data_IF_912326002466
#
_entry.id   IF_912326002466
#
_cell.length_a   1.000
_cell.length_b   1.000
_cell.length_c   1.000
_cell.angle_alpha   90.00
_cell.angle_beta   90.00
_cell.angle_gamma   90.00
#
_symmetry.space_group_name_H-M   'P 1'
#
loop_
_entity.id
_entity.type
_entity.pdbx_description
1 polymer ?
#
# COMPACT_ATOMS: atom_id res chain seq x y z
N UNK A 1 9.35 -27.17 -6.46
CA UNK A 1 9.89 -26.57 -7.22
C UNK A 1 9.11 -24.98 -6.99
N UNK A 2 9.89 -24.10 -7.23
CA UNK A 2 10.16 -22.65 -6.61
C UNK A 2 9.78 -22.00 -7.64
N UNK A 3 8.26 -21.21 -7.51
CA UNK A 3 7.72 -20.45 -8.62
C UNK A 3 7.35 -19.32 -8.54
N UNK A 4 8.35 -18.22 -9.14
CA UNK A 4 8.82 -17.35 -9.38
C UNK A 4 7.30 -15.70 -8.91
N UNK A 5 7.36 -15.14 -8.50
CA UNK A 5 6.37 -13.88 -8.42
C UNK A 5 5.43 -13.43 -9.42
N UNK A 6 6.16 -13.70 -10.47
CA UNK A 6 5.45 -13.79 -12.21
C UNK A 6 4.53 -14.69 -12.10
N UNK A 7 5.08 -15.88 -11.85
CA UNK A 7 4.40 -16.88 -12.23
C UNK A 7 3.43 -17.37 -11.42
N UNK A 8 2.97 -16.95 -10.08
CA UNK A 8 2.43 -16.86 -8.86
C UNK A 8 0.93 -15.74 -9.56
N UNK A 9 1.38 -14.86 -10.02
CA UNK A 9 0.53 -13.35 -10.32
C UNK A 9 0.11 -14.90 -11.91
N UNK A 10 0.13 -15.08 -12.74
CA UNK A 10 0.00 -15.19 -13.68
C UNK A 10 -1.19 -16.42 -13.02
N UNK A 11 -0.36 -17.34 -12.75
CA UNK A 11 -1.35 -18.52 -12.21
C UNK A 11 -2.31 -18.36 -11.55
N UNK A 12 -2.46 -17.51 -10.71
CA UNK A 12 -3.42 -16.73 -9.82
C UNK A 12 -4.02 -15.83 -10.53
N UNK A 13 -3.88 -15.59 -11.77
CA UNK A 13 -4.95 -14.35 -12.64
C UNK A 13 -5.65 -15.51 -13.59
N UNK A 14 -5.21 -16.48 -13.96
CA UNK A 14 -5.89 -17.67 -14.55
C UNK A 14 -6.86 -18.50 -14.07
N UNK A 15 -7.08 -18.82 -12.55
CA UNK A 15 -7.63 -19.12 -11.77
C UNK A 15 -8.73 -18.27 -11.30
N UNK A 16 -8.50 -17.27 -11.45
CA UNK A 16 -9.81 -16.18 -10.95
C UNK A 16 -11.09 -16.27 -12.15
N UNK A 17 -10.64 -16.90 -13.73
CA UNK A 17 -11.50 -16.73 -14.71
C UNK A 17 -12.37 -18.41 -14.54
N UNK A 18 -12.02 -19.03 -13.46
CA UNK A 18 -12.51 -20.57 -13.56
C UNK A 18 -13.42 -20.99 -12.57
N UNK A 19 -14.03 -19.68 -11.78
CA UNK A 19 -15.30 -20.14 -10.96
C UNK A 19 -15.87 -18.85 -10.31
N UNK A 20 -17.11 -18.59 -10.89
CA UNK A 20 -17.79 -17.46 -10.61
C UNK A 20 -18.85 -17.62 -9.64
N UNK A 21 -17.89 -18.05 -8.19
CA UNK A 21 -18.61 -18.32 -7.20
C UNK A 21 -17.51 -17.94 -5.80
N UNK A 22 -16.25 -18.39 -6.20
CA UNK A 22 -14.72 -17.63 -5.28
C UNK A 22 -14.37 -16.59 -5.40
N UNK A 23 -14.50 -15.74 -4.66
CA UNK A 23 -13.75 -14.22 -4.15
C UNK A 23 -12.45 -14.30 -4.77
N UNK A 24 -11.67 -13.16 -5.76
CA UNK A 24 -10.36 -13.61 -6.23
C UNK A 24 -9.41 -13.72 -5.21
N UNK A 25 -10.18 -13.27 -4.20
CA UNK A 25 -8.86 -12.95 -2.88
C UNK A 25 -9.01 -14.30 -2.28
N UNK A 26 -10.06 -15.13 -1.70
CA UNK A 26 -9.63 -16.42 -1.03
C UNK A 26 -9.43 -17.45 -1.90
N UNK A 27 -9.56 -17.35 -3.12
CA UNK A 27 -8.20 -18.01 -3.82
C UNK A 27 -6.94 -17.50 -3.62
N UNK A 28 -6.86 -16.24 -4.07
CA UNK A 28 -5.15 -15.58 -3.80
C UNK A 28 -5.12 -16.18 -2.32
N UNK A 29 -5.46 -15.78 -0.95
CA UNK A 29 -5.22 -15.99 0.38
C UNK A 29 -4.96 -17.09 0.43
N UNK A 30 -5.75 -18.45 0.04
CA UNK A 30 -5.60 -19.84 0.44
C UNK A 30 -4.37 -20.09 -0.41
N UNK A 31 -4.01 -20.29 -1.68
CA UNK A 31 -3.33 -20.36 -2.24
C UNK A 31 -1.55 -19.48 -1.77
N UNK A 32 -1.78 -18.05 -1.39
CA UNK A 32 -0.96 -17.50 -0.53
C UNK A 32 -0.48 -17.90 0.58
N UNK A 33 -1.33 -18.49 1.56
CA UNK A 33 -1.06 -19.28 2.88
C UNK A 33 -0.25 -20.25 2.59
N UNK A 34 -0.97 -21.33 1.79
CA UNK A 34 -0.30 -22.34 1.44
C UNK A 34 1.47 -22.41 0.87
N UNK A 35 1.99 -21.16 0.04
CA UNK A 35 2.97 -20.89 -0.29
C UNK A 35 3.57 -20.27 0.58
N UNK A 36 3.19 -19.44 1.53
CA UNK A 36 3.82 -18.91 2.61
C UNK A 36 4.11 -19.67 3.82
N UNK A 37 3.44 -20.24 4.22
CA UNK A 37 4.09 -21.65 5.30
C UNK A 37 5.23 -22.05 4.77
N UNK A 38 5.05 -22.67 3.71
CA UNK A 38 6.60 -23.13 3.16
C UNK A 38 7.70 -22.20 2.42
N UNK A 39 7.43 -20.99 2.89
CA UNK A 39 8.53 -20.11 2.29
C UNK A 39 9.35 -19.80 3.47
N UNK A 40 10.78 -20.09 3.02
CA UNK A 40 11.52 -19.80 4.43
C UNK A 40 12.38 -18.19 4.23
N UNK A 41 12.82 -17.41 5.33
CA UNK A 41 13.67 -16.22 4.83
C UNK A 41 12.45 -15.30 5.26
N UNK A 42 13.12 -13.79 5.46
CA UNK A 42 11.94 -12.82 5.73
C UNK A 42 11.35 -12.39 4.18
N UNK A 43 10.11 -11.96 4.55
CA UNK A 43 8.71 -11.41 3.49
C UNK A 43 8.12 -10.07 3.99
N UNK A 44 8.43 -9.05 2.58
CA UNK A 44 7.01 -8.23 3.20
C UNK A 44 6.41 -7.87 1.78
N UNK A 45 5.51 -7.37 2.35
CA UNK A 45 4.58 -6.66 1.16
C UNK A 45 4.88 -5.19 1.78
N UNK A 46 5.06 -4.23 1.16
CA UNK A 46 4.51 -2.71 1.16
C UNK A 46 3.26 -2.21 -0.18
N UNK A 47 2.38 -1.91 0.52
CA UNK A 47 1.70 -1.33 -0.57
C UNK A 47 1.31 0.78 -0.43
N UNK A 48 1.81 0.78 -1.55
CA UNK A 48 1.84 1.94 -1.82
C UNK A 48 -0.19 2.39 -2.21
N UNK A 49 -0.83 3.19 -1.02
CA UNK A 49 -1.92 3.66 -1.74
C UNK A 49 -1.89 4.92 -2.57
N UNK A 50 -2.15 5.58 -3.47
CA UNK A 50 -2.10 6.87 -4.65
C UNK A 50 -3.89 7.25 -4.01
N UNK A 51 -3.31 8.13 -2.83
CA UNK A 51 -5.03 8.69 -2.83
C UNK A 51 -5.46 9.86 -3.41
N UNK A 52 -6.68 9.54 -4.19
CA UNK A 52 -7.63 10.97 -4.76
C UNK A 52 -7.98 10.58 -5.91
N UNK A 53 -7.31 9.02 -6.58
CA UNK A 53 -8.22 8.15 -7.38
C UNK A 53 -7.21 8.40 -9.07
N UNK A 54 -5.71 8.15 -8.57
CA UNK A 54 -5.60 8.00 -9.84
C UNK A 54 -5.61 7.76 -11.17
N UNK A 55 -5.34 9.01 -12.05
CA UNK A 55 -5.80 8.61 -13.69
C UNK A 55 -5.05 7.97 -14.25
N UNK A 56 -5.41 6.14 -14.36
CA UNK A 56 -4.42 5.20 -14.53
C UNK A 56 -4.16 5.06 -16.10
N UNK A 57 -5.16 5.96 -16.87
CA UNK A 57 -5.02 6.05 -18.32
C UNK A 57 -4.13 7.14 -19.18
N UNK A 58 -3.71 7.78 -17.93
CA UNK A 58 -2.50 9.06 -18.45
C UNK A 58 -1.07 8.24 -17.31
N UNK A 59 -1.56 7.17 -16.88
CA UNK A 59 -0.33 6.23 -16.37
C UNK A 59 0.22 5.21 -16.93
N UNK A 60 -0.78 4.23 -17.21
CA UNK A 60 -0.04 3.55 -18.44
C UNK A 60 -1.02 3.68 -19.74
N UNK A 61 -0.08 4.62 -20.54
CA UNK A 61 -0.94 5.02 -22.17
C UNK A 61 -1.07 3.61 -22.95
N UNK A 62 -2.36 3.48 -23.97
CA UNK A 62 -1.98 3.02 -25.28
C UNK A 62 -1.40 3.30 -26.06
N UNK A 63 -0.02 2.86 -26.97
CA UNK A 63 0.96 3.25 -27.41
C UNK A 63 0.91 2.61 -28.94
N UNK A 64 0.13 1.60 -29.27
CA UNK A 64 0.01 1.25 -30.80
C UNK A 64 -1.31 2.46 -31.17
N UNK A 65 -0.75 2.44 -32.70
CA UNK A 65 -1.57 4.02 -33.19
C UNK A 65 -2.92 3.52 -33.30
N UNK A 66 -3.66 2.31 -33.64
CA UNK A 66 -5.52 2.09 -33.48
C UNK A 66 -5.98 2.61 -31.82
N UNK A 67 -5.09 2.49 -30.81
CA UNK A 67 -5.85 2.07 -29.65
C UNK A 67 -5.34 3.54 -28.53
N UNK A 68 -4.05 4.31 -29.11
CA UNK A 68 -3.76 5.48 -28.99
C UNK A 68 -4.45 6.86 -29.46
N UNK A 69 -4.89 6.18 -31.08
CA UNK A 69 -6.01 7.57 -31.89
C UNK A 69 -7.06 6.83 -31.06
N UNK A 70 -7.95 6.23 -30.55
CA UNK A 70 -8.78 5.53 -29.49
C UNK A 70 -9.00 6.93 -27.81
N UNK A 71 -7.56 6.68 -27.37
CA UNK A 71 -6.69 7.49 -26.26
C UNK A 71 -7.35 9.01 -26.77
N UNK A 72 -6.51 9.24 -28.23
CA UNK A 72 -6.48 10.78 -27.97
C UNK A 72 -8.25 11.04 -27.93
N UNK A 73 -8.78 10.56 -28.92
CA UNK A 73 -10.52 11.14 -29.25
C UNK A 73 -11.12 11.09 -27.96
N UNK A 74 -10.79 10.10 -27.09
CA UNK A 74 -11.57 9.73 -26.11
C UNK A 74 -10.86 11.13 -24.84
N UNK A 75 -9.71 11.33 -24.76
CA UNK A 75 -8.97 12.69 -23.60
C UNK A 75 -8.82 13.83 -24.82
N UNK A 76 -8.57 14.30 -25.73
CA UNK A 76 -8.56 15.12 -25.85
C UNK A 76 -7.82 16.46 -25.51
N UNK A 77 -8.00 16.94 -24.61
CA UNK A 77 -7.32 18.14 -23.87
C UNK A 77 -6.66 17.66 -22.96
N UNK A 78 -6.61 16.64 -22.37
CA UNK A 78 -5.77 16.01 -21.71
C UNK A 78 -4.88 14.71 -21.88
N UNK A 79 -4.90 14.48 -23.44
CA UNK A 79 -3.97 12.97 -23.79
C UNK A 79 -2.55 14.06 -23.30
N UNK A 80 -1.47 13.39 -23.17
CA UNK A 80 -0.11 12.85 -23.28
C UNK A 80 0.24 12.42 -25.03
N UNK A 81 0.94 13.48 -25.80
CA UNK A 81 1.27 12.94 -26.89
C UNK A 81 2.45 12.39 -27.46
N UNK A 82 1.87 11.22 -28.33
CA UNK A 82 2.48 10.55 -28.40
C UNK A 82 4.46 10.24 -28.78
N UNK A 83 4.79 11.13 -28.98
CA UNK A 83 5.57 11.36 -29.22
C UNK A 83 6.65 11.96 -27.71
N UNK A 84 5.75 12.45 -27.24
CA UNK A 84 6.06 11.89 -25.68
C UNK A 84 6.16 10.59 -24.99
N UNK A 85 5.60 9.74 -25.24
CA UNK A 85 5.80 8.40 -25.03
C UNK A 85 6.90 7.03 -25.29
N UNK A 86 7.72 7.23 -26.13
CA UNK A 86 8.65 6.85 -26.77
C UNK A 86 9.56 6.63 -25.96
N UNK A 87 9.78 7.33 -25.19
CA UNK A 87 10.83 6.97 -24.00
C UNK A 87 11.06 5.77 -23.41
N UNK A 88 9.30 5.46 -22.59
CA UNK A 88 8.29 4.47 -21.53
C UNK A 88 7.30 4.05 -22.61
N UNK A 89 7.62 3.61 -23.60
CA UNK A 89 6.91 2.24 -24.65
C UNK A 89 7.55 0.61 -24.26
N UNK A 90 6.68 -0.16 -23.56
CA UNK A 90 6.95 -1.52 -23.16
C UNK A 90 7.02 -2.22 -24.27
N UNK A 91 6.61 -1.79 -25.87
CA UNK A 91 6.73 -2.57 -26.77
C UNK A 91 5.75 -3.90 -26.56
N UNK A 92 5.94 -4.56 -27.58
CA UNK A 92 4.84 -5.27 -27.62
C UNK A 92 4.41 -6.70 -26.56
N UNK A 93 3.01 -6.68 -25.94
CA UNK A 93 2.54 -7.40 -24.84
C UNK A 93 1.70 -8.32 -24.96
N UNK A 94 2.49 -9.67 -25.33
CA UNK A 94 1.95 -10.58 -25.79
C UNK A 94 0.43 -11.17 -25.28
N UNK A 95 0.61 -11.07 -23.43
CA UNK A 95 -0.96 -11.41 -22.71
C UNK A 95 -1.23 -10.25 -23.02
N UNK A 96 -1.41 -9.21 -24.21
CA UNK A 96 -2.40 -8.52 -24.22
C UNK A 96 -2.72 -8.28 -25.87
N UNK A 97 -2.39 -9.46 -26.50
CA UNK A 97 -2.74 -9.50 -27.95
C UNK A 97 -1.24 -8.74 -28.90
N UNK A 98 -0.39 -8.28 -28.42
CA UNK A 98 0.73 -7.44 -29.39
C UNK A 98 0.03 -6.24 -29.10
N UNK A 99 -0.46 -5.51 -28.36
CA UNK A 99 -0.77 -4.09 -28.46
C UNK A 99 0.58 -3.75 -27.24
N UNK A 100 0.36 -2.54 -27.76
CA UNK A 100 2.13 -1.82 -26.73
C UNK A 100 1.54 -0.98 -26.26
N UNK A 101 2.09 -0.79 -25.06
CA UNK A 101 1.50 0.71 -23.97
C UNK A 101 2.84 1.43 -23.70
N UNK A 102 2.59 2.68 -23.25
CA UNK A 102 3.70 3.48 -22.48
C UNK A 102 3.42 3.89 -21.16
N UNK A 103 4.66 3.98 -20.07
CA UNK A 103 3.96 4.83 -19.21
C UNK A 103 3.78 5.91 -19.17
N UNK A 104 3.40 6.74 -18.23
CA UNK A 104 3.38 7.89 -18.15
C UNK A 104 5.07 8.41 -18.28
N UNK A 105 5.64 9.18 -18.99
CA UNK A 105 6.80 9.96 -19.60
C UNK A 105 7.78 10.29 -17.69
N UNK A 106 7.04 10.89 -16.97
CA UNK A 106 7.26 10.84 -15.81
C UNK A 106 7.99 9.14 -15.15
N UNK A 107 7.78 8.13 -15.38
CA UNK A 107 7.34 7.14 -14.71
C UNK A 107 8.97 6.37 -15.68
N UNK A 108 10.54 6.72 -15.75
CA UNK A 108 11.30 6.27 -16.30
C UNK A 108 12.02 5.39 -15.26
N UNK A 109 11.73 5.06 -14.45
CA UNK A 109 12.35 3.90 -13.29
C UNK A 109 11.43 3.14 -13.58
N UNK A 110 10.37 3.29 -13.65
CA UNK A 110 9.20 2.08 -13.56
C UNK A 110 9.31 1.08 -15.14
N UNK A 111 9.52 1.95 -16.27
CA UNK A 111 10.05 1.40 -17.45
C UNK A 111 11.27 1.05 -17.00
N UNK A 112 12.43 1.20 -16.46
CA UNK A 112 13.67 0.17 -16.35
C UNK A 112 12.91 -0.30 -15.87
N UNK A 113 12.25 -0.97 -14.58
CA UNK A 113 12.23 -2.11 -14.18
C UNK A 113 11.13 -3.12 -14.66
N UNK A 114 10.13 -2.70 -15.64
CA UNK A 114 9.88 -3.32 -16.39
C UNK A 114 10.54 -3.86 -17.66
N UNK A 115 11.13 -3.14 -17.97
CA UNK A 115 12.27 -4.18 -18.83
C UNK A 115 13.43 -5.19 -18.57
N UNK A 116 13.35 -4.83 -17.09
CA UNK A 116 14.15 -5.58 -15.78
C UNK A 116 13.25 -6.82 -16.12
N UNK A 117 12.00 -7.15 -16.02
CA UNK A 117 11.02 -8.14 -15.86
C UNK A 117 10.66 -8.02 -14.12
N UNK A 118 10.99 -6.73 -13.59
CA UNK A 118 10.67 -6.81 -11.66
C UNK A 118 9.52 -6.26 -11.29
N UNK A 119 8.96 -5.44 -12.88
CA UNK A 119 7.70 -4.72 -12.65
C UNK A 119 6.26 -5.51 -13.42
N UNK A 120 5.54 -5.64 -12.83
CA UNK A 120 4.15 -6.13 -13.72
C UNK A 120 2.93 -4.93 -13.63
N UNK A 121 1.93 -5.46 -14.53
CA UNK A 121 1.12 -4.37 -14.21
C UNK A 121 -0.42 -5.13 -14.59
N UNK A 122 -1.43 -5.15 -13.68
CA UNK A 122 -2.39 -6.15 -13.68
C UNK A 122 -3.80 -4.49 -13.72
N UNK A 123 -4.03 -5.30 -15.24
CA UNK A 123 -4.82 -4.34 -15.75
C UNK A 123 -6.48 -4.67 -15.27
N UNK A 124 -7.67 -4.24 -15.82
CA UNK A 124 -9.21 -4.01 -15.25
C UNK A 124 -9.15 -4.62 -14.07
N UNK A 125 -8.75 -3.86 -12.96
CA UNK A 125 -9.11 -4.18 -11.58
C UNK A 125 -9.89 -2.85 -11.45
N UNK A 126 -11.06 -3.42 -10.22
CA UNK A 126 -12.04 -2.29 -9.33
C UNK A 126 -12.93 -3.17 -9.05
N UNK A 127 -13.81 -2.09 -8.42
CA UNK A 127 -14.63 -2.47 -7.05
C UNK A 127 -15.85 -3.29 -7.86
N UNK A 128 -16.40 -2.98 -9.17
CA UNK A 128 -17.05 -4.03 -9.82
C UNK A 128 -17.37 -5.28 -9.58
N UNK A 129 -18.91 -5.70 -9.21
CA UNK A 129 -19.35 -6.73 -8.60
C UNK A 129 -19.07 -7.65 -9.80
N UNK A 130 -19.70 -7.54 -11.16
CA UNK A 130 -20.39 -8.26 -12.31
C UNK A 130 -19.15 -7.08 -13.47
N UNK A 131 -19.00 -7.91 -14.23
CA UNK A 131 -19.39 -6.80 -15.70
C UNK A 131 -20.54 -5.90 -16.43
N UNK A 132 -20.37 -4.63 -16.23
CA UNK A 132 -21.51 -3.94 -16.00
C UNK A 132 -21.11 -2.73 -17.39
N UNK A 133 -22.50 -2.62 -18.24
CA UNK A 133 -22.24 -1.27 -19.25
C UNK A 133 -23.06 -0.10 -18.41
N UNK A 134 -22.96 0.38 -19.56
CA UNK A 134 -23.59 1.70 -19.27
C UNK A 134 -25.26 1.73 -18.85
N UNK A 135 -26.11 0.80 -19.51
CA UNK A 135 -27.24 0.62 -19.85
C UNK A 135 -27.27 -0.13 -18.62
N UNK A 136 -27.11 -0.56 -17.84
CA UNK A 136 -27.14 -2.23 -17.37
C UNK A 136 -26.86 -1.30 -15.60
N UNK A 137 -26.29 -0.36 -15.58
CA UNK A 137 -25.49 0.92 -14.25
C UNK A 137 -26.80 2.07 -14.29
N UNK A 138 -27.22 2.39 -15.56
CA UNK A 138 -28.06 3.26 -15.21
C UNK A 138 -29.66 2.64 -15.06
N UNK A 139 -29.79 1.41 -15.68
CA UNK A 139 -30.90 1.15 -15.69
C UNK A 139 -31.40 0.47 -13.79
N UNK A 140 -30.16 0.26 -13.18
CA UNK A 140 -29.09 -0.60 -11.91
C UNK A 140 -30.15 -2.11 -12.36
N UNK A 141 -29.48 -2.41 -13.32
CA UNK A 141 -30.42 -4.25 -13.91
C UNK A 141 -29.11 -5.10 -13.01
N UNK A 142 -28.13 -5.03 -12.69
CA UNK A 142 -26.77 -6.13 -11.96
C UNK A 142 -26.93 -5.65 -10.48
N UNK A 143 -26.22 -5.97 -9.71
CA UNK A 143 -25.22 -5.29 -8.86
C UNK A 143 -24.35 -4.97 -8.91
N UNK A 144 -24.53 -3.95 -7.81
CA UNK A 144 -23.26 -2.50 -7.91
C UNK A 144 -22.73 -2.23 -6.91
N UNK A 145 -21.44 -1.92 -6.97
CA UNK A 145 -20.71 -1.57 -5.60
C UNK A 145 -21.47 -0.41 -4.87
N UNK A 146 -21.59 -0.42 -3.23
CA UNK A 146 -22.28 0.79 -3.12
C UNK A 146 -21.54 2.24 -2.79
N UNK A 147 -22.37 3.52 -3.33
CA UNK A 147 -22.35 4.33 -3.60
C UNK A 147 -20.86 4.48 -4.63
N UNK A 148 -21.04 3.80 -5.39
CA UNK A 148 -20.11 4.24 -6.68
C UNK A 148 -19.97 5.66 -6.91
N UNK A 149 -18.84 6.48 -7.32
CA UNK A 149 -18.06 7.82 -7.10
C UNK A 149 -17.79 8.23 -5.65
N UNK A 150 -17.97 7.73 -4.78
CA UNK A 150 -17.68 8.12 -3.79
C UNK A 150 -16.41 7.93 -3.28
N UNK A 151 -15.13 8.88 -3.39
CA UNK A 151 -14.40 8.47 -2.78
C UNK A 151 -14.04 8.45 -1.67
N UNK A 152 -14.43 8.03 0.09
CA UNK A 152 -14.37 7.75 0.56
C UNK A 152 -14.92 5.65 1.01
N UNK A 153 -15.97 6.12 0.24
CA UNK A 153 -16.46 4.89 -0.27
C UNK A 153 -16.05 3.42 -0.96
N UNK A 154 -15.22 4.02 -2.07
CA UNK A 154 -14.47 3.32 -3.55
C UNK A 154 -13.25 3.16 -2.96
N UNK A 155 -12.46 4.30 -2.00
CA UNK A 155 -11.31 3.76 -1.30
C UNK A 155 -11.60 2.98 0.11
N UNK A 156 -12.24 2.77 0.63
CA UNK A 156 -12.99 1.50 1.51
C UNK A 156 -13.07 0.36 0.94
N UNK A 157 -14.00 0.08 0.17
CA UNK A 157 -13.63 -1.04 -1.03
C UNK A 157 -12.71 -1.82 -1.33
N UNK A 158 -11.51 -0.91 -2.05
CA UNK A 158 -10.26 -0.90 -2.13
C UNK A 158 -9.75 -1.48 -1.16
N UNK A 159 -9.29 -0.94 0.04
CA UNK A 159 -8.28 -1.44 1.50
C UNK A 159 -9.14 -2.73 1.69
N UNK A 160 -10.32 -2.35 2.05
CA UNK A 160 -11.26 -3.43 2.84
C UNK A 160 -11.26 -5.32 2.10
N UNK A 161 -11.82 -4.93 0.68
CA UNK A 161 -11.98 -5.98 -0.35
C UNK A 161 -13.68 -6.77 0.25
N UNK A 162 -14.53 -5.54 0.72
CA UNK A 162 -15.62 -5.98 1.31
C UNK A 162 -16.43 -4.78 0.35
N UNK A 163 -17.78 -5.20 -0.37
CA UNK A 163 -18.76 -4.71 -0.34
C UNK A 163 -19.25 -3.75 0.19
N UNK A 164 -18.67 -3.44 1.61
CA UNK A 164 -19.57 -2.51 2.39
C UNK A 164 -19.63 -1.31 2.71
N UNK A 165 -18.29 -0.19 1.23
CA UNK A 165 -18.03 0.90 1.52
C UNK A 165 -17.36 1.31 2.83
N UNK A 166 -17.47 3.09 2.80
CA UNK A 166 -17.39 3.75 3.98
C UNK A 166 -17.70 2.09 5.95
N UNK A 167 -17.02 2.17 6.32
CA UNK A 167 -17.57 1.59 7.73
C UNK A 167 -16.65 -0.01 7.56
N UNK A 168 -16.26 -0.62 6.54
CA UNK A 168 -15.05 -1.66 6.78
C UNK A 168 -14.46 -1.37 7.86
N UNK A 169 -14.82 -2.48 8.57
CA UNK A 169 -13.34 -2.78 9.73
C UNK A 169 -12.45 -3.63 9.56
N UNK A 170 -12.54 -4.31 8.62
CA UNK A 170 -11.29 -5.37 7.97
C UNK A 170 -10.52 -4.97 6.42
N UNK A 171 -9.46 -4.80 6.68
CA UNK A 171 -8.65 -4.77 5.46
C UNK A 171 -8.02 -6.06 5.17
N UNK A 172 -7.57 -6.60 3.72
CA UNK A 172 -7.18 -7.86 3.35
C UNK A 172 -5.81 -7.83 3.58
N UNK A 173 -5.21 -6.51 4.09
CA UNK A 173 -3.57 -6.67 4.27
C UNK A 173 -3.94 -6.71 5.62
N UNK A 174 -4.84 -5.94 6.51
CA UNK A 174 -4.50 -6.89 8.00
C UNK A 174 -5.46 -8.29 8.24
N UNK A 175 -5.77 -8.96 7.54
CA UNK A 175 -6.36 -10.23 6.74
C UNK A 175 -4.72 -11.00 6.85
N UNK A 176 -4.18 -10.45 5.88
CA UNK A 176 -2.71 -11.26 5.50
C UNK A 176 -2.17 -11.43 7.22
N UNK A 177 -1.70 -9.73 8.16
CA UNK A 177 -1.53 -10.05 8.98
C UNK A 177 -1.67 -11.27 9.85
N UNK A 178 -3.19 -11.52 9.93
CA UNK A 178 -3.45 -12.45 10.89
C UNK A 178 -3.41 -13.94 10.76
N UNK A 179 -3.31 -14.07 9.24
CA UNK A 179 -3.05 -15.21 8.95
C UNK A 179 -1.26 -15.59 8.97
N UNK A 180 -0.58 -14.16 9.27
CA UNK A 180 0.92 -14.65 9.55
C UNK A 180 1.74 -13.55 10.55
N UNK A 181 1.28 -13.51 11.28
CA UNK A 181 1.78 -13.26 12.71
C UNK A 181 2.29 -14.15 13.83
N UNK A 182 1.43 -15.31 13.74
CA UNK A 182 2.39 -16.21 14.44
C UNK A 182 4.08 -17.03 13.71
N UNK A 183 4.26 -15.89 12.82
CA UNK A 183 5.33 -16.63 12.00
C UNK A 183 6.73 -15.47 12.75
N UNK A 184 6.25 -14.21 13.39
CA UNK A 184 7.01 -13.13 14.13
C UNK A 184 7.11 -13.51 15.49
N UNK A 185 8.36 -13.18 16.44
CA UNK A 185 8.08 -13.06 18.54
C UNK A 185 7.36 -12.16 18.10
N UNK A 186 7.73 -10.88 17.48
CA UNK A 186 7.02 -9.53 17.88
C UNK A 186 5.59 -9.40 16.54
N UNK A 187 4.77 -9.96 17.33
CA UNK A 187 3.48 -9.91 16.78
C UNK A 187 2.60 -8.35 16.48
N UNK A 188 2.89 -7.02 17.70
CA UNK A 188 2.66 -5.94 17.20
C UNK A 188 3.43 -5.38 15.93
N UNK A 189 4.53 -5.96 15.25
CA UNK A 189 5.43 -5.40 13.86
C UNK A 189 4.81 -6.12 12.71
N UNK A 190 3.56 -6.81 13.13
CA UNK A 190 3.16 -7.79 11.71
C UNK A 190 2.56 -6.90 10.56
N UNK A 191 1.85 -5.54 11.32
CA UNK A 191 1.37 -4.52 10.41
C UNK A 191 1.69 -3.43 10.77
N UNK A 192 2.06 -2.62 9.53
CA UNK A 192 2.85 -1.23 10.05
C UNK A 192 2.22 -0.14 8.61
N UNK A 193 1.94 0.83 9.65
CA UNK A 193 1.58 1.95 8.67
C UNK A 193 2.48 2.74 8.68
N UNK A 194 3.41 3.77 7.79
CA UNK A 194 3.86 4.81 8.02
C UNK A 194 3.00 6.04 6.76
N UNK A 195 1.88 5.87 6.26
CA UNK A 195 0.99 6.33 5.73
C UNK A 195 -0.25 7.04 6.21
N UNK A 196 -0.65 6.92 7.71
CA UNK A 196 -1.61 7.15 8.26
C UNK A 196 -2.51 6.17 8.69
N UNK A 197 -3.55 6.10 9.31
CA UNK A 197 -4.58 5.11 9.55
C UNK A 197 -5.25 4.27 8.58
N UNK A 198 -5.62 3.08 7.95
CA UNK A 198 -5.90 2.64 6.47
C UNK A 198 -6.60 1.73 7.31
N UNK A 199 -7.69 1.15 6.76
CA UNK A 199 -8.80 0.61 6.75
C UNK A 199 -8.12 -1.05 6.40
N UNK A 200 -6.89 -1.20 5.49
CA UNK A 200 -6.27 -2.07 4.84
C UNK A 200 -5.48 -2.70 5.61
N UNK A 201 -4.67 -2.10 6.80
CA UNK A 201 -4.00 -2.64 7.42
C UNK A 201 -4.58 -3.44 9.08
N UNK A 202 -6.20 -3.46 8.83
CA UNK A 202 -6.92 -3.86 9.65
C UNK A 202 -7.71 -5.13 10.57
N UNK A 203 -6.61 -6.03 10.93
CA UNK A 203 -7.09 -7.37 10.94
C UNK A 203 -8.04 -7.27 12.18
N UNK A 204 -8.51 -8.95 12.21
CA UNK A 204 -9.44 -9.29 13.22
C UNK A 204 -8.75 -9.10 14.59
N UNK A 205 -7.36 -9.78 14.44
CA UNK A 205 -6.20 -9.63 15.33
C UNK A 205 -5.21 -8.85 15.87
N UNK A 206 -4.22 -8.45 14.62
CA UNK A 206 -3.56 -7.92 14.22
C UNK A 206 -4.03 -6.12 14.04
N UNK A 207 -3.26 -5.56 15.04
CA UNK A 207 -3.92 -3.85 15.10
C UNK A 207 -2.56 -3.39 14.48
N UNK A 208 -3.06 -2.61 13.40
CA UNK A 208 -1.40 -1.77 12.73
C UNK A 208 -0.98 -1.19 13.69
N UNK A 209 0.58 -0.93 14.03
CA UNK A 209 1.19 -0.40 14.74
C UNK A 209 1.39 1.14 13.59
N UNK A 210 1.75 2.06 14.13
CA UNK A 210 1.52 3.45 13.36
C UNK A 210 3.20 4.10 13.71
N UNK A 211 3.70 4.18 12.67
CA UNK A 211 5.06 5.24 12.72
C UNK A 211 4.79 6.48 12.20
N UNK A 212 5.46 7.60 12.71
CA UNK A 212 5.80 8.99 11.52
C UNK A 212 6.30 8.55 10.35
N UNK A 213 6.95 9.32 9.50
CA UNK A 213 7.73 9.63 8.64
C UNK A 213 9.62 9.85 9.15
N UNK A 214 9.55 9.81 10.23
CA UNK A 214 11.13 9.80 11.47
C UNK A 214 11.50 8.48 12.10
N UNK A 215 10.61 7.96 11.96
CA UNK A 215 10.57 6.69 12.67
C UNK A 215 9.10 6.71 14.14
N UNK A 216 9.43 5.50 15.26
CA UNK A 216 8.23 5.93 16.19
C UNK A 216 8.37 7.20 17.07
N UNK A 217 6.72 7.11 17.33
CA UNK A 217 6.10 7.99 17.90
C UNK A 217 6.10 8.16 19.61
N UNK A 218 6.86 8.76 20.44
CA UNK A 218 7.22 8.53 21.85
C UNK A 218 6.03 9.51 22.23
N UNK A 219 5.11 8.41 23.22
CA UNK A 219 4.79 9.71 24.58
C UNK A 219 5.10 10.66 25.16
N UNK A 220 4.82 11.89 24.69
CA UNK A 220 5.65 13.04 25.25
C UNK A 220 5.63 12.89 26.85
N UNK A 221 6.71 13.52 27.96
CA UNK A 221 6.29 13.59 29.51
C UNK A 221 6.80 12.15 30.04
N UNK A 222 6.43 11.42 29.64
CA UNK A 222 6.10 10.22 30.27
C UNK A 222 7.89 9.27 30.69
N UNK A 223 9.26 9.81 30.46
CA UNK A 223 10.16 9.86 30.80
C UNK A 223 10.86 10.96 30.68
N UNK A 224 12.07 10.88 31.65
CA UNK A 224 12.97 12.23 31.81
C UNK A 224 12.05 13.24 32.87
N UNK A 225 11.81 14.11 32.15
CA UNK A 225 11.14 15.44 32.95
C UNK A 225 10.33 15.71 32.59
N UNK A 226 8.92 16.13 33.13
CA UNK A 226 7.42 16.75 33.08
C UNK A 226 7.51 18.05 33.60
N UNK A 227 7.70 19.26 32.69
CA UNK A 227 7.60 20.36 33.51
C UNK A 227 8.96 20.74 34.82
N UNK A 228 10.09 20.10 34.27
CA UNK A 228 11.40 20.08 35.12
C UNK A 228 11.49 19.21 36.55
N UNK A 229 10.27 17.91 36.43
CA UNK A 229 10.18 17.49 37.63
C UNK A 229 9.75 15.83 37.16
N UNK A 230 10.65 14.74 37.75
CA UNK A 230 11.27 13.58 37.49
C UNK A 230 10.04 12.55 37.83
N UNK A 231 9.64 12.85 38.55
CA UNK A 231 8.17 12.76 39.92
C UNK A 231 6.51 12.79 39.14
N UNK A 232 6.85 14.23 38.10
CA UNK A 232 5.56 14.28 37.73
C UNK A 232 5.49 13.68 36.36
N UNK A 233 6.92 13.08 36.09
CA UNK A 233 7.06 12.03 34.28
C UNK A 233 6.76 11.25 35.11
N UNK A 234 6.96 10.53 36.45
CA UNK A 234 6.50 9.02 36.74
C UNK A 234 5.17 8.51 36.59
N UNK A 235 4.96 9.96 37.74
CA UNK A 235 3.19 9.77 38.24
C UNK A 235 2.30 9.96 37.00
N UNK A 236 2.85 10.92 35.89
CA UNK A 236 1.98 10.52 34.33
C UNK A 236 1.67 9.35 33.58
N UNK A 237 3.17 8.91 33.74
CA UNK A 237 3.45 7.45 33.28
C UNK A 237 2.46 6.53 33.97
N UNK A 238 2.44 6.32 35.23
CA UNK A 238 1.75 5.98 36.02
C UNK A 238 0.04 5.88 35.60
N UNK A 239 -0.22 7.15 35.77
CA UNK A 239 -2.00 7.44 35.04
C UNK A 239 -1.91 6.67 33.83
N UNK A 240 -1.32 7.09 32.92
CA UNK A 240 -1.78 6.42 31.55
C UNK A 240 -1.42 4.65 31.49
N UNK A 241 -0.56 4.17 31.83
CA UNK A 241 -0.35 2.95 32.04
C UNK A 241 -1.04 2.02 33.65
N UNK A 242 -1.59 2.12 34.43
CA UNK A 242 -2.24 1.65 35.28
C UNK A 242 -3.03 0.92 35.29
N UNK A 243 -3.98 -0.19 35.77
CA UNK A 243 -5.19 -0.98 36.34
C UNK A 243 -6.10 0.04 36.82
N UNK A 244 -6.92 -0.49 35.72
CA UNK A 244 -8.48 0.33 36.44
C UNK A 244 -9.48 -0.66 36.57
N UNK A 245 -10.64 -0.38 37.97
CA UNK A 245 -11.58 -1.62 37.73
C UNK A 245 -12.52 -0.92 36.28
N UNK A 246 -12.21 0.61 35.67
CA UNK A 246 -12.99 0.37 34.51
C UNK A 246 -12.58 -0.51 33.71
N UNK A 247 -13.43 -0.57 32.82
CA UNK A 247 -12.51 -1.64 31.32
C UNK A 247 -12.20 -0.90 30.01
N UNK A 248 -12.85 0.36 30.11
CA UNK A 248 -12.23 1.03 29.06
C UNK A 248 -10.69 1.69 29.80
N UNK A 249 -10.93 2.37 30.75
CA UNK A 249 -9.49 2.50 31.45
C UNK A 249 -8.46 1.67 31.09
N UNK A 250 -8.59 0.51 31.79
CA UNK A 250 -7.85 -0.62 31.91
C UNK A 250 -7.05 -1.34 30.67
N UNK A 251 -8.47 -1.45 29.38
CA UNK A 251 -7.91 -1.56 28.16
C UNK A 251 -6.73 -0.26 27.53
N UNK A 252 -7.51 0.71 28.08
CA UNK A 252 -6.57 1.85 27.55
C UNK A 252 -5.18 1.80 28.14
N UNK A 253 -4.67 1.49 29.34
CA UNK A 253 -3.40 0.87 30.00
C UNK A 253 -2.98 -0.01 29.25
N UNK A 254 -3.30 -0.81 29.15
CA UNK A 254 -2.67 -1.94 28.38
C UNK A 254 -2.33 -1.52 27.03
N UNK A 255 -3.08 -0.76 26.28
CA UNK A 255 -2.67 -0.55 24.70
C UNK A 255 -1.50 0.88 24.86
N UNK A 256 -1.39 1.63 26.23
CA UNK A 256 -0.59 2.44 26.14
C UNK A 256 0.78 1.62 26.84
N UNK A 257 0.78 0.65 27.45
CA UNK A 257 1.65 -0.03 28.30
C UNK A 257 2.69 -0.62 26.40
N UNK A 258 1.59 -1.16 25.83
CA UNK A 258 2.17 -2.38 24.40
C UNK A 258 2.74 -1.14 23.93
N UNK A 259 2.24 -0.15 23.69
CA UNK A 259 2.61 1.21 22.54
C UNK A 259 3.91 1.89 22.88
N UNK A 260 4.03 1.91 24.56
CA UNK A 260 5.85 2.38 25.23
C UNK A 260 6.66 1.12 24.62
N UNK A 261 6.02 0.09 25.23
CA UNK A 261 7.04 -1.39 24.77
C UNK A 261 7.96 -1.22 23.06
N UNK A 262 6.44 -1.19 22.37
CA UNK A 262 6.79 -0.98 20.85
C UNK A 262 7.49 -0.03 20.57
N UNK A 263 7.82 1.35 21.06
CA UNK A 263 8.65 2.43 20.64
C UNK A 263 9.89 2.04 21.07
N UNK A 264 9.61 1.62 22.66
CA UNK A 264 11.29 1.27 22.48
C UNK A 264 11.97 -0.20 22.00
N UNK A 265 11.48 -0.80 21.71
CA UNK A 265 11.90 -1.92 21.01
C UNK A 265 12.14 -1.40 19.42
N UNK A 266 11.41 -0.70 19.05
CA UNK A 266 11.72 -0.15 17.66
C UNK A 266 13.04 1.15 17.78
N UNK A 267 12.52 2.03 18.89
CA UNK A 267 13.79 3.21 18.34
C UNK A 267 14.86 2.68 18.74
N UNK A 268 15.57 1.71 19.79
CA UNK A 268 16.37 1.29 20.20
C UNK A 268 17.39 0.37 19.24
N UNK A 269 16.43 0.20 17.92
CA UNK A 269 16.87 -0.68 16.78
C UNK A 269 16.70 -0.27 15.55
N UNK A 270 15.86 0.66 15.22
CA UNK A 270 15.71 1.55 13.80
C UNK A 270 17.10 2.21 13.55
N UNK A 271 17.82 2.29 12.37
CA UNK A 271 19.47 2.47 12.03
C UNK A 271 18.64 3.99 11.81
N UNK A 272 20.24 5.12 11.71
CA UNK A 272 19.47 6.17 11.11
C UNK A 272 19.15 6.57 10.48
N UNK A 273 18.37 7.99 9.30
CA UNK A 273 17.81 7.97 8.46
C UNK A 273 18.49 7.78 6.98
N UNK A 274 19.86 8.49 7.65
CA UNK A 274 20.72 8.48 6.78
C UNK A 274 21.04 7.44 6.06
N UNK A 275 21.35 6.06 6.89
CA UNK A 275 21.04 4.98 6.12
C UNK A 275 20.71 4.76 4.92
N UNK A 276 19.54 5.65 4.50
CA UNK A 276 19.17 5.28 3.00
C UNK A 276 18.56 6.57 2.84
N UNK A 277 19.28 7.34 1.96
CA UNK A 277 19.26 8.93 1.37
C UNK A 277 18.10 9.26 0.52
N UNK A 278 17.43 10.33 1.23
CA UNK A 278 16.04 10.33 0.31
C UNK A 278 16.55 10.93 -0.99
N UNK A 279 16.10 10.64 -2.01
CA UNK A 279 15.83 10.66 -3.86
C UNK A 279 15.82 12.46 -3.86
N UNK A 280 15.88 12.55 -4.95
CA UNK A 280 15.27 14.28 -5.05
C UNK A 280 13.86 13.59 -6.26
N UNK A 281 13.45 14.80 -6.55
CA UNK A 281 12.63 15.50 -5.31
C UNK A 281 12.16 14.59 -4.13
N UNK A 282 12.97 15.71 -2.65
CA UNK A 282 12.27 14.57 -1.80
C UNK A 282 10.86 15.16 -1.40
N UNK A 283 10.54 14.35 -0.67
CA UNK A 283 8.60 14.22 -0.53
C UNK A 283 8.66 13.48 0.72
N UNK A 284 7.13 13.50 1.72
CA UNK A 284 6.82 12.53 2.21
C UNK A 284 6.59 11.00 1.93
N UNK A 285 6.33 10.88 0.94
CA UNK A 285 6.62 9.69 0.44
C UNK A 285 7.85 8.72 0.49
N UNK A 286 9.03 9.57 -0.24
CA UNK A 286 10.42 9.32 0.12
C UNK A 286 10.51 9.30 1.39
N UNK A 287 9.88 9.78 2.58
CA UNK A 287 10.24 9.66 4.15
C UNK A 287 9.56 8.12 4.35
N UNK A 288 8.39 8.53 3.95
CA UNK A 288 7.76 7.25 4.58
C UNK A 288 8.61 5.62 3.69
N UNK A 289 9.09 5.62 2.91
CA UNK A 289 9.44 4.11 2.50
C UNK A 289 11.08 4.45 2.83
N UNK A 290 11.64 5.25 3.59
CA UNK A 290 12.95 5.25 4.37
C UNK A 290 12.62 4.84 5.50
N UNK A 291 12.03 5.30 6.06
CA UNK A 291 10.99 4.11 7.44
C UNK A 291 11.13 2.88 7.65
N UNK A 292 10.11 2.71 6.20
CA UNK A 292 10.12 1.28 6.08
C UNK A 292 11.17 0.67 5.54
N UNK A 293 12.10 1.09 4.81
CA UNK A 293 13.67 0.33 4.63
C UNK A 293 14.21 0.33 5.92
N UNK A 294 14.28 1.05 7.36
CA UNK A 294 14.70 0.97 8.65
C UNK A 294 14.08 -0.39 9.39
N UNK A 295 12.73 -0.12 8.88
CA UNK A 295 12.03 -1.11 9.93
C UNK A 295 12.58 -2.36 9.40
N UNK A 296 12.69 -3.03 7.74
CA UNK A 296 13.13 -3.89 6.92
C UNK A 296 14.55 -4.57 7.70
N UNK A 297 15.46 -3.48 7.76
CA UNK A 297 16.89 -3.42 8.05
C UNK A 297 16.89 -3.99 9.36
N UNK A 298 15.99 -3.23 10.48
CA UNK A 298 16.14 -3.90 11.59
C UNK A 298 15.28 -5.21 11.98
N UNK A 299 14.82 -5.85 11.19
CA UNK A 299 13.66 -6.95 11.05
C UNK A 299 14.39 -8.37 12.31
N UNK A 300 15.44 -8.82 11.96
CA UNK A 300 16.01 -9.27 13.16
C UNK A 300 16.32 -9.19 14.36
N UNK A 301 16.64 -8.07 14.60
CA UNK A 301 16.53 -7.42 16.20
C UNK A 301 14.84 -7.21 16.68
N UNK A 302 13.95 -6.72 15.65
CA UNK A 302 12.44 -6.88 15.86
C UNK A 302 11.97 -8.19 16.05
N UNK A 303 12.74 -9.54 15.67
CA UNK A 303 12.05 -11.01 15.53
C UNK A 303 11.03 -10.52 14.43
N UNK A 304 10.63 -10.33 13.43
CA UNK A 304 9.85 -9.96 12.15
C UNK A 304 10.36 -10.66 10.61
N UNK A 305 9.70 -11.92 10.58
CA UNK A 305 9.70 -12.56 9.28
C UNK A 305 8.84 -12.56 8.30
N UNK A 306 7.71 -11.75 8.62
CA UNK A 306 6.15 -11.77 7.83
C UNK A 306 5.47 -10.28 8.10
N UNK A 307 5.95 -9.11 7.41
CA UNK A 307 5.42 -7.86 7.54
C UNK A 307 4.14 -7.09 6.77
N UNK A 308 3.58 -6.73 6.56
CA UNK A 308 2.58 -6.01 5.67
C UNK A 308 2.62 -4.73 5.92
N UNK A 309 3.38 -3.40 4.95
CA UNK A 309 3.58 -2.31 5.46
C UNK A 309 2.46 -1.21 4.22
N UNK A 310 1.74 -0.28 4.67
CA UNK A 310 1.52 1.15 3.85
C UNK A 310 2.17 1.94 3.93
N UNK A 311 2.41 2.62 2.57
CA UNK A 311 3.03 3.89 2.61
C UNK A 311 1.64 4.79 1.59
N UNK A 312 1.85 6.23 1.27
CA UNK A 312 0.74 6.58 0.51
C UNK A 312 1.39 7.89 -0.10
N UNK A 313 0.23 8.18 -0.93
CA UNK A 313 0.95 9.65 -1.86
C UNK A 313 -0.86 10.19 -2.07
N UNK A 314 -0.99 11.41 -1.98
CA UNK A 314 -2.18 11.70 -1.89
C UNK A 314 -1.86 12.95 -2.98
N UNK A 315 -3.49 13.69 -3.63
CA UNK A 315 -3.23 14.90 -4.84
C UNK A 315 -3.09 14.03 -5.92
N UNK A 316 -4.43 13.08 -6.15
CA UNK A 316 -4.70 12.39 -7.35
C UNK A 316 -5.71 12.66 -7.79
N UNK A 317 -6.67 13.91 -6.80
CA UNK A 317 -7.89 13.99 -7.39
C UNK A 317 -7.76 15.23 -7.77
N UNK A 318 -7.21 14.95 -9.03
CA UNK A 318 -7.54 16.40 -9.87
C UNK A 318 -8.62 16.97 -10.21
N UNK A 319 -9.20 17.63 -10.10
CA UNK A 319 -10.71 18.03 -10.46
C UNK A 319 -10.24 19.42 -11.72
N UNK A 320 -8.88 20.32 -11.82
CA UNK A 320 -8.29 20.74 -12.51
C UNK A 320 -6.88 20.57 -12.93
N UNK A 321 -6.13 20.83 -13.69
CA UNK A 321 -4.97 20.68 -14.30
C UNK A 321 -4.10 19.26 -13.74
N UNK A 322 -4.98 18.63 -14.34
CA UNK A 322 -4.93 17.47 -14.21
C UNK A 322 -3.11 16.70 -14.86
N UNK A 323 -3.04 17.12 -16.33
CA UNK A 323 -1.58 17.38 -16.57
C UNK A 323 0.00 17.46 -15.90
N UNK A 324 -0.85 19.03 -15.29
CA UNK A 324 0.41 19.38 -14.12
C UNK A 324 0.62 18.76 -12.93
N UNK A 325 -0.17 18.22 -12.52
CA UNK A 325 -0.47 18.05 -10.78
C UNK A 325 -0.35 16.47 -10.75
N UNK A 326 -1.19 15.77 -11.42
CA UNK A 326 -0.72 14.07 -11.90
C UNK A 326 0.59 14.16 -12.40
N UNK A 327 1.31 14.65 -13.35
CA UNK A 327 2.83 14.87 -13.58
C UNK A 327 3.86 14.86 -12.19
N UNK A 328 3.44 15.71 -11.73
CA UNK A 328 4.35 15.78 -10.36
C UNK A 328 4.28 14.90 -9.32
N UNK A 329 2.87 14.16 -9.09
CA UNK A 329 2.97 13.01 -7.91
C UNK A 329 3.37 11.84 -8.68
N UNK A 330 3.38 11.53 -10.25
CA UNK A 330 4.30 10.87 -10.88
C UNK A 330 5.66 10.88 -10.76
N UNK A 331 5.89 11.70 -10.97
CA UNK A 331 7.59 12.59 -10.67
C UNK A 331 7.80 11.74 -9.15
N UNK A 332 7.36 12.20 -8.27
CA UNK A 332 7.41 11.80 -6.26
C UNK A 332 7.10 10.17 -6.52
N UNK A 333 6.13 9.79 -7.18
CA UNK A 333 6.36 8.33 -6.68
C UNK A 333 7.20 7.54 -7.94
N UNK A 334 8.01 7.73 -9.08
CA UNK A 334 9.23 7.92 -9.65
C UNK A 334 10.31 7.71 -9.10
N UNK A 335 10.39 8.86 -8.22
CA UNK A 335 12.07 8.67 -7.55
C UNK A 335 11.79 7.99 -6.32
N UNK A 336 10.39 8.04 -5.44
CA UNK A 336 10.15 7.51 -4.17
C UNK A 336 10.49 5.87 -3.97
N UNK A 337 9.85 5.27 -5.15
CA UNK A 337 9.76 4.11 -5.31
C UNK A 337 11.38 3.30 -6.06
N UNK A 338 11.85 4.07 -6.88
CA UNK A 338 13.51 3.57 -7.22
C UNK A 338 14.09 3.82 -6.10
N UNK A 339 14.22 4.63 -5.55
CA UNK A 339 15.01 4.66 -4.35
C UNK A 339 14.99 3.62 -3.42
N UNK A 340 13.77 3.51 -2.85
CA UNK A 340 13.04 1.96 -1.86
C UNK A 340 13.34 1.05 -2.65
N UNK A 341 13.24 0.73 -4.08
CA UNK A 341 13.62 -0.45 -4.24
C UNK A 341 15.22 -0.54 -4.90
N UNK A 342 16.03 0.63 -4.89
CA UNK A 342 17.13 0.50 -4.67
C UNK A 342 17.91 0.21 -3.27
N UNK A 343 17.71 1.25 -2.06
CA UNK A 343 17.84 -0.07 -0.99
C UNK A 343 17.73 -0.89 -0.54
N UNK A 344 17.23 -2.12 -1.23
CA UNK A 344 16.55 -3.01 -0.49
C UNK A 344 17.16 -4.27 -1.65
N UNK A 345 17.57 -4.04 -2.90
CA UNK A 345 18.31 -4.86 -4.02
C UNK A 345 20.24 -5.17 -3.19
#
# INVERSE_FOLDING_TARGET
MRASRRQFLKTASLMSIAGAASPFALNLAAIGAASAQTATGYRAIVCLFLYGGNDHTNTLIPYDQPSYDQYLAARDTIAIARAQLTATATGAVASQGGREFAFHPALTSFKTRWDEGKLAVVANVGPLVVPTTKTQYQQRSVPLPPKLFSHNDQQSVWQAQAPLGEGAKLGWGGRIGDLLASQNASAQFTCISAGGNAVFLSGQNVIQYQVGSSGPVAISGISGNLYNSPSAAAAYRSLITGTSANLFENELGVITNRSIAAYQLLSANLPPASTFPLPNPTSNLASQLNVVARIISARSALGTNRQVFLVSLGGFDSHDFLLTQHTQQLTIANAAVDAFYGWLV
#
